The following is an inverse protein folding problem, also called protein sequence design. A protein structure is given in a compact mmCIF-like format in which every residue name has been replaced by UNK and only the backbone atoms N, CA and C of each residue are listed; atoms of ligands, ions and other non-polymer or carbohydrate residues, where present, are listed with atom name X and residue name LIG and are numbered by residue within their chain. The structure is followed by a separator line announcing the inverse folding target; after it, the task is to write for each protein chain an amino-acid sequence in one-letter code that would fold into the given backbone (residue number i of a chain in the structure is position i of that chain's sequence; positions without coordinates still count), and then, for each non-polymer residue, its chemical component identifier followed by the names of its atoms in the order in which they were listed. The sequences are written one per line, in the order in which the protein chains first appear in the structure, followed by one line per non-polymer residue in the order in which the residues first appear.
data_IF_013472871719
#
_entry.id   IF_013472871719
#
_cell.length_a   1.000
_cell.length_b   1.000
_cell.length_c   1.000
_cell.angle_alpha   90.00
_cell.angle_beta   90.00
_cell.angle_gamma   90.00
#
_symmetry.space_group_name_H-M   'P 1'
#
loop_
_entity.id
_entity.type
_entity.pdbx_description
1 polymer ?
#
# COMPACT_ATOMS: atom_id res chain seq x y z
N UNK A 1 7.70 4.79 -18.03
CA UNK A 1 6.46 5.38 -17.60
C UNK A 1 5.91 4.30 -17.64
N UNK A 2 5.26 4.65 -15.67
CA UNK A 2 4.02 3.14 -15.09
C UNK A 2 3.10 3.07 -16.16
N UNK A 3 2.96 1.52 -16.63
CA UNK A 3 1.45 1.00 -16.86
C UNK A 3 0.17 1.63 -16.23
N UNK A 4 -1.14 2.19 -17.22
CA UNK A 4 -2.13 2.96 -16.08
C UNK A 4 -2.77 1.55 -15.14
N UNK A 5 -2.31 1.73 -14.36
CA UNK A 5 -3.34 0.59 -13.50
C UNK A 5 -4.08 0.84 -13.34
N UNK A 6 -5.05 -0.36 -12.87
CA UNK A 6 -6.59 -0.03 -13.14
C UNK A 6 -7.40 0.33 -11.20
N UNK A 7 -7.60 0.95 -11.27
CA UNK A 7 -8.38 1.38 -9.90
C UNK A 7 -9.39 0.07 -9.52
N UNK A 8 -9.74 -0.03 -8.57
CA UNK A 8 -10.93 -0.89 -7.57
C UNK A 8 -10.77 -0.39 -6.47
N UNK A 9 -12.25 -0.57 -5.94
CA UNK A 9 -12.46 -0.13 -4.24
C UNK A 9 -12.21 -1.38 -3.46
N UNK A 10 -11.71 -0.92 -2.44
CA UNK A 10 -11.11 -1.89 -1.54
C UNK A 10 -11.88 -2.64 -1.05
N UNK A 11 -13.29 -2.74 -1.47
CA UNK A 11 -14.47 -4.12 -1.08
C UNK A 11 -13.61 -5.28 -2.40
N UNK A 12 -13.04 -4.90 -2.97
CA UNK A 12 -12.98 -6.22 -4.08
C UNK A 12 -11.34 -6.77 -3.96
N UNK A 13 -10.87 -6.06 -2.67
CA UNK A 13 -9.34 -6.68 -2.26
C UNK A 13 -9.56 -8.14 -1.98
N UNK A 14 -10.16 -8.99 -1.54
CA UNK A 14 -10.40 -9.93 -1.17
C UNK A 14 -10.37 -11.02 -2.97
N UNK A 15 -11.61 -10.49 -4.16
CA UNK A 15 -11.23 -11.13 -4.85
C UNK A 15 -10.12 -11.05 -5.96
N UNK A 16 -9.42 -9.84 -5.91
CA UNK A 16 -8.44 -9.34 -6.68
C UNK A 16 -7.15 -9.95 -6.34
N UNK A 17 -7.28 -10.49 -4.83
CA UNK A 17 -5.79 -11.09 -4.16
C UNK A 17 -5.83 -12.58 -4.88
N UNK A 18 -6.58 -13.14 -5.36
CA UNK A 18 -7.15 -14.56 -5.57
C UNK A 18 -6.41 -14.38 -7.05
N UNK A 19 -5.89 -13.37 -7.62
CA UNK A 19 -5.03 -13.96 -9.03
C UNK A 19 -3.63 -13.37 -8.76
N UNK A 20 -3.14 -14.28 -9.85
CA UNK A 20 -1.48 -14.05 -9.75
C UNK A 20 -1.26 -13.15 -10.26
N UNK A 21 0.17 -12.61 -9.88
CA UNK A 21 0.84 -11.62 -11.46
C UNK A 21 0.53 -12.13 -12.38
N UNK A 22 0.62 -13.47 -12.87
CA UNK A 22 0.94 -13.87 -14.47
C UNK A 22 -0.59 -13.74 -14.61
N UNK A 23 -2.02 -13.41 -13.96
CA UNK A 23 -3.19 -13.39 -14.14
C UNK A 23 -4.18 -14.67 -13.87
N UNK A 24 -3.01 -15.50 -13.60
CA UNK A 24 -3.81 -17.02 -13.18
C UNK A 24 -4.15 -16.92 -11.74
N UNK A 25 -5.56 -18.03 -11.63
CA UNK A 25 -6.37 -18.07 -10.16
C UNK A 25 -5.32 -18.93 -9.16
N UNK A 26 -4.59 -17.86 -7.99
CA UNK A 26 -3.80 -18.77 -6.85
C UNK A 26 -4.58 -20.00 -6.06
N UNK A 27 -3.94 -20.94 -6.36
CA UNK A 27 -4.39 -22.29 -6.07
C UNK A 27 -3.69 -22.28 -4.54
N UNK A 28 -4.54 -22.94 -3.59
CA UNK A 28 -4.67 -23.41 -2.68
C UNK A 28 -4.60 -21.71 -1.84
N UNK A 29 -5.48 -20.78 -2.20
CA UNK A 29 -5.93 -19.20 -1.15
C UNK A 29 -7.59 -19.05 -1.89
N UNK A 30 -8.12 -18.98 -0.90
CA UNK A 30 -9.70 -18.69 -1.26
C UNK A 30 -10.06 -17.03 -1.15
N UNK A 31 -9.07 -16.13 -0.97
CA UNK A 31 -9.53 -14.92 -0.69
C UNK A 31 -9.77 -14.36 0.79
N UNK A 32 -9.28 -14.93 1.46
CA UNK A 32 -9.63 -14.41 3.40
C UNK A 32 -8.23 -14.23 3.92
N UNK A 33 -8.07 -13.16 3.42
CA UNK A 33 -7.17 -12.13 4.08
C UNK A 33 -7.22 -11.94 5.32
N UNK A 34 -7.95 -11.94 6.71
CA UNK A 34 -8.10 -12.06 7.60
C UNK A 34 -7.72 -13.03 8.18
N UNK A 35 -7.37 -14.07 7.24
CA UNK A 35 -6.62 -15.18 8.13
C UNK A 35 -5.00 -15.47 8.08
N UNK A 36 -4.39 -14.14 7.23
CA UNK A 36 -3.37 -14.08 6.71
C UNK A 36 -2.67 -13.18 7.87
N UNK A 37 -0.95 -12.99 7.92
CA UNK A 37 -0.21 -12.86 8.77
C UNK A 37 -0.67 -11.42 8.57
N UNK A 38 -1.13 -10.54 9.39
CA UNK A 38 -0.81 -8.60 9.32
C UNK A 38 0.25 -8.30 9.64
N UNK A 39 1.42 -7.43 8.62
CA UNK A 39 2.47 -6.49 8.61
C UNK A 39 2.36 -5.03 8.46
N UNK A 40 2.45 -4.47 9.05
CA UNK A 40 2.83 -3.35 9.55
C UNK A 40 4.49 -2.25 9.27
N UNK A 41 4.72 -1.53 8.38
CA UNK A 41 5.51 -0.66 7.83
C UNK A 41 5.25 0.49 8.02
N UNK A 42 6.08 1.60 9.08
CA UNK A 42 6.29 2.84 8.85
C UNK A 42 7.18 3.20 7.66
N UNK A 43 6.67 4.16 6.28
CA UNK A 43 7.21 4.94 5.68
C UNK A 43 7.20 6.22 6.14
N UNK A 44 8.08 7.29 5.13
CA UNK A 44 7.89 8.59 5.44
C UNK A 44 7.92 9.02 4.23
N UNK A 45 7.13 10.27 3.64
CA UNK A 45 6.68 11.33 2.40
C UNK A 45 7.46 12.35 2.86
N UNK A 46 8.64 12.46 2.20
CA UNK A 46 9.04 13.67 2.41
C UNK A 46 9.18 14.61 1.56
N UNK A 47 9.10 16.56 1.42
CA UNK A 47 8.64 16.96 0.69
C UNK A 47 9.92 18.27 1.27
N UNK A 48 10.55 18.33 -0.21
CA UNK A 48 11.38 19.96 0.02
C UNK A 48 11.02 21.15 0.33
N UNK A 49 10.98 21.82 1.33
CA UNK A 49 9.64 23.31 1.61
C UNK A 49 11.01 24.35 1.15
N UNK A 50 10.24 25.39 0.43
CA UNK A 50 11.19 26.74 -0.24
C UNK A 50 12.06 25.97 -0.73
N UNK A 51 11.90 26.81 -1.96
CA UNK A 51 12.78 26.97 -2.63
C UNK A 51 12.16 27.19 -4.30
N UNK A 52 11.41 28.65 -4.30
CA UNK A 52 11.02 29.05 -5.80
C UNK A 52 12.60 30.06 -5.96
N UNK A 53 12.53 29.93 -7.43
CA UNK A 53 13.74 30.12 -8.35
C UNK A 53 13.99 31.53 -8.22
N UNK A 54 13.18 32.63 -7.64
CA UNK A 54 13.84 33.94 -7.33
C UNK A 54 14.89 34.09 -6.19
N UNK A 55 14.75 33.66 -5.11
CA UNK A 55 15.13 33.48 -3.56
C UNK A 55 16.62 33.38 -3.29
N UNK A 56 17.53 33.32 -3.74
CA UNK A 56 19.00 33.17 -3.20
C UNK A 56 19.38 32.77 -1.92
N UNK A 57 18.33 32.71 -0.95
CA UNK A 57 18.55 33.13 0.42
C UNK A 57 17.99 32.38 1.65
N UNK A 58 16.85 31.69 1.16
CA UNK A 58 16.18 30.96 1.98
C UNK A 58 16.33 29.65 2.08
N UNK A 59 17.02 28.81 3.53
CA UNK A 59 17.59 27.59 3.97
C UNK A 59 16.09 26.82 3.64
N UNK A 60 16.71 25.75 2.35
CA UNK A 60 15.68 24.82 2.16
C UNK A 60 15.43 23.50 3.33
N UNK A 61 14.17 23.63 3.77
CA UNK A 61 13.48 22.55 4.72
C UNK A 61 13.06 21.51 4.30
N UNK A 62 13.35 20.12 4.63
CA UNK A 62 12.99 19.09 4.19
C UNK A 62 11.51 18.76 5.17
N UNK A 63 10.64 18.54 4.95
CA UNK A 63 9.42 17.87 6.09
C UNK A 63 9.24 16.98 5.33
N UNK A 64 9.15 15.74 6.66
CA UNK A 64 8.72 14.15 6.38
C UNK A 64 7.47 13.93 7.25
N UNK A 65 6.77 13.48 6.48
CA UNK A 65 5.44 13.11 7.76
C UNK A 65 5.24 11.56 7.57
N UNK A 66 5.31 10.84 8.47
CA UNK A 66 5.25 9.28 8.71
C UNK A 66 3.63 9.02 8.15
N UNK A 67 4.01 7.90 7.06
CA UNK A 67 3.34 6.87 6.54
C UNK A 67 3.06 5.65 7.11
N UNK A 68 1.85 5.18 7.70
CA UNK A 68 1.81 3.76 8.05
C UNK A 68 1.21 2.80 6.64
N UNK A 69 1.84 1.28 6.61
CA UNK A 69 1.82 1.14 5.86
C UNK A 69 0.86 -0.75 6.17
N UNK A 70 0.20 -0.97 5.89
CA UNK A 70 -0.18 -2.60 6.45
C UNK A 70 -0.42 -3.59 5.01
N UNK A 71 0.15 -4.71 5.82
CA UNK A 71 0.17 -5.76 4.50
C UNK A 71 -0.51 -6.70 4.94
N UNK A 72 -1.15 -7.93 4.27
CA UNK A 72 -1.35 -9.39 4.26
C UNK A 72 -0.24 -10.01 3.57
N UNK A 73 0.33 -10.98 4.90
CA UNK A 73 1.29 -12.08 4.14
C UNK A 73 0.28 -13.56 3.93
N UNK A 74 0.15 -13.56 2.81
CA UNK A 74 -0.98 -15.16 3.02
C UNK A 74 0.00 -16.07 2.30
N UNK A 75 -0.26 -17.06 1.79
CA UNK A 75 0.38 -18.44 1.26
C UNK A 75 -0.76 -18.92 0.20
N UNK A 76 -0.59 -19.61 -0.69
CA UNK A 76 -0.92 -20.20 -1.74
C UNK A 76 0.12 -21.53 -2.01
N UNK A 77 -0.34 -22.37 -3.12
CA UNK A 77 0.98 -23.61 -3.23
C UNK A 77 1.77 -23.13 -4.04
N UNK A 78 2.03 -21.87 -4.45
CA UNK A 78 3.32 -21.32 -5.01
C UNK A 78 4.21 -20.54 -4.18
N UNK A 79 3.56 -20.50 -2.82
CA UNK A 79 4.36 -20.09 -1.31
C UNK A 79 3.88 -18.90 -0.77
N UNK A 80 4.66 -17.83 -0.38
CA UNK A 80 4.19 -16.69 0.05
C UNK A 80 4.23 -15.53 -0.88
N UNK A 81 2.96 -14.68 -0.50
CA UNK A 81 2.72 -13.58 -1.14
C UNK A 81 2.25 -12.63 -0.49
N UNK A 82 2.02 -11.40 -0.56
CA UNK A 82 2.10 -10.09 0.32
C UNK A 82 1.19 -9.32 -0.99
N UNK A 83 0.10 -8.62 0.07
CA UNK A 83 -1.11 -7.99 -0.09
C UNK A 83 -0.59 -6.45 0.33
N UNK A 84 -0.67 -5.71 -0.06
CA UNK A 84 -1.42 -4.20 0.80
C UNK A 84 -2.88 -3.81 1.32
N UNK A 85 -2.79 -3.94 2.43
CA UNK A 85 -4.51 -3.81 2.46
C UNK A 85 -4.31 -2.41 3.79
N UNK A 86 -3.29 -1.54 3.16
CA UNK A 86 -3.45 0.04 4.46
C UNK A 86 -4.70 0.66 4.43
N UNK A 87 -5.44 0.79 3.22
CA UNK A 87 -6.61 1.54 3.05
C UNK A 87 -7.85 0.41 4.33
N UNK A 88 -7.52 -0.89 3.39
CA UNK A 88 -8.78 -1.60 4.67
C UNK A 88 -8.56 -1.74 5.82
N UNK A 89 -7.52 -1.84 6.45
CA UNK A 89 -6.93 -1.67 7.97
C UNK A 89 -7.49 -0.21 8.36
N UNK A 90 -7.08 0.65 7.94
CA UNK A 90 -6.90 1.82 8.26
C UNK A 90 -8.52 2.48 8.35
N UNK A 91 -9.77 1.69 7.47
CA UNK A 91 -11.32 1.74 7.80
C UNK A 91 -11.25 1.15 9.21
N UNK A 92 -11.00 0.70 9.35
CA UNK A 92 -11.69 -0.51 10.96
C UNK A 92 -10.53 0.26 11.87
N UNK A 93 -9.65 1.15 11.86
CA UNK A 93 -8.76 1.71 13.03
C UNK A 93 -8.97 2.91 12.95
N UNK A 94 -10.09 3.80 11.85
CA UNK A 94 -10.51 5.28 12.25
C UNK A 94 -9.45 5.88 11.38
N UNK A 95 -8.35 5.78 10.73
CA UNK A 95 -6.84 6.31 9.94
C UNK A 95 -7.32 7.07 8.73
N UNK A 96 -7.61 8.45 8.73
CA UNK A 96 -7.80 9.45 7.52
C UNK A 96 -6.62 9.42 7.44
N UNK A 97 -6.62 8.64 5.32
CA UNK A 97 -5.63 8.85 4.93
C UNK A 97 -5.65 10.14 4.59
N UNK A 98 -4.09 10.90 4.52
CA UNK A 98 -3.84 12.65 4.20
C UNK A 98 -4.35 13.04 3.25
#
# INVERSE_FOLDING_TARGET
MAPPTELFPTSQLPLRSQTSLTGTKRKGFNGDLKTCELLEMLQYSCEVSGGGRTERNREQKVRCWPVERFFRRCHDQKGSFTVETTTWEGAEKGFKSP
#
